data_IF_039072939388
#
_entry.id   IF_039072939388
#
_cell.length_a   1.000
_cell.length_b   1.000
_cell.length_c   1.000
_cell.angle_alpha   90.00
_cell.angle_beta   90.00
_cell.angle_gamma   90.00
#
_symmetry.space_group_name_H-M   'P 1'
#
loop_
_entity.id
_entity.type
_entity.pdbx_description
1 polymer ?
#
# COMPACT_ATOMS: atom_id res chain seq x y z
N UNK A 1 50.19 21.53 52.08
CA UNK A 1 48.68 21.75 52.05
C UNK A 1 47.91 21.96 53.55
N UNK A 2 47.94 23.49 53.75
CA UNK A 2 46.90 24.14 54.20
C UNK A 2 46.05 22.95 55.12
N UNK A 3 45.85 22.71 56.50
CA UNK A 3 44.50 21.87 57.10
C UNK A 3 43.41 22.45 56.65
N UNK A 4 42.56 23.80 56.41
CA UNK A 4 41.39 24.32 55.99
C UNK A 4 41.31 23.60 54.65
N UNK A 5 42.19 23.31 53.33
CA UNK A 5 42.46 22.65 52.02
C UNK A 5 41.96 21.26 52.29
N UNK A 6 42.11 20.62 53.31
CA UNK A 6 41.87 19.09 53.72
C UNK A 6 40.51 19.29 53.86
N UNK A 7 40.06 20.02 55.16
CA UNK A 7 38.71 20.12 55.65
C UNK A 7 37.58 20.31 54.45
N UNK A 8 37.87 21.37 53.68
CA UNK A 8 36.97 21.97 52.05
C UNK A 8 36.71 20.87 51.50
N UNK A 9 37.88 19.58 51.11
CA UNK A 9 37.66 18.31 50.45
C UNK A 9 36.97 17.55 51.06
N UNK A 10 37.27 17.36 52.34
CA UNK A 10 36.53 16.17 52.90
C UNK A 10 34.80 16.18 53.17
N UNK A 11 34.65 17.48 53.13
CA UNK A 11 33.23 17.81 53.15
C UNK A 11 32.33 18.26 51.96
N UNK A 12 33.26 18.76 50.76
CA UNK A 12 32.79 17.91 49.90
C UNK A 12 32.60 16.82 49.26
N UNK A 13 33.89 15.84 49.46
CA UNK A 13 33.59 13.74 49.37
C UNK A 13 32.24 13.79 49.84
N UNK A 14 31.97 14.23 51.46
CA UNK A 14 30.84 13.85 51.69
C UNK A 14 29.66 14.71 51.19
N UNK A 15 29.56 15.02 50.68
CA UNK A 15 28.24 16.14 49.91
C UNK A 15 27.86 15.18 48.70
N UNK A 16 29.23 15.07 47.73
CA UNK A 16 29.56 14.50 46.60
C UNK A 16 28.71 12.97 46.94
N UNK A 17 29.17 12.03 47.86
CA UNK A 17 28.48 11.16 48.49
C UNK A 17 27.44 10.67 48.41
N UNK A 18 27.05 11.85 49.58
CA UNK A 18 25.67 12.28 49.78
C UNK A 18 24.37 12.52 48.84
N UNK A 19 25.02 12.91 47.87
CA UNK A 19 24.18 13.65 46.62
C UNK A 19 23.95 11.95 45.97
N UNK A 20 25.34 11.47 45.61
CA UNK A 20 25.36 10.02 44.64
C UNK A 20 24.66 9.01 45.90
N UNK A 21 24.11 8.70 46.78
CA UNK A 21 23.75 7.98 47.53
C UNK A 21 21.73 8.50 47.01
N UNK A 22 21.85 9.61 47.19
CA UNK A 22 20.09 9.87 46.88
C UNK A 22 19.92 9.73 45.21
N UNK A 23 20.55 9.65 44.55
CA UNK A 23 20.72 9.49 42.73
C UNK A 23 20.49 8.09 43.26
N UNK A 24 21.27 7.39 43.32
CA UNK A 24 21.15 6.08 43.38
C UNK A 24 19.96 5.58 44.08
N UNK A 25 19.20 5.75 44.83
CA UNK A 25 18.23 5.18 45.49
C UNK A 25 17.32 6.27 45.05
N UNK A 26 17.43 7.03 44.20
CA UNK A 26 16.22 8.13 43.08
C UNK A 26 16.01 6.67 42.10
N UNK A 27 16.91 6.56 41.64
CA UNK A 27 17.67 5.53 40.00
C UNK A 27 16.90 4.26 40.73
N UNK A 28 17.33 3.55 41.98
CA UNK A 28 16.91 1.98 42.27
C UNK A 28 15.32 2.14 41.99
N UNK A 29 14.54 3.32 43.19
CA UNK A 29 13.19 3.23 42.70
C UNK A 29 12.53 3.46 41.45
N UNK A 30 13.07 4.27 40.72
CA UNK A 30 12.78 4.35 39.24
C UNK A 30 12.62 2.75 38.65
N UNK A 31 14.07 2.27 38.44
CA UNK A 31 13.71 0.65 38.01
C UNK A 31 12.98 -0.69 38.85
N UNK A 32 12.51 0.01 39.89
CA UNK A 32 11.25 -0.97 40.43
C UNK A 32 10.20 -0.81 39.64
N UNK A 33 9.99 0.63 39.54
CA UNK A 33 8.21 1.14 39.01
C UNK A 33 8.56 0.90 37.70
N UNK A 34 9.60 0.65 37.17
CA UNK A 34 9.77 0.75 35.69
C UNK A 34 9.38 -0.89 35.28
N UNK A 35 10.30 -1.16 36.29
CA UNK A 35 9.69 -2.99 36.23
C UNK A 35 8.43 -3.87 36.11
N UNK A 36 7.95 -2.90 37.70
CA UNK A 36 6.30 -3.05 37.51
C UNK A 36 5.67 -2.95 36.41
N UNK A 37 5.26 -1.78 36.05
CA UNK A 37 5.12 -1.04 34.66
C UNK A 37 5.17 -2.01 33.57
N UNK A 38 6.28 -2.95 33.25
CA UNK A 38 6.66 -3.62 32.44
C UNK A 38 6.33 -4.57 32.26
N UNK A 39 6.01 -5.24 33.82
CA UNK A 39 5.28 -6.49 33.96
C UNK A 39 3.56 -6.57 33.62
N UNK A 40 2.99 -5.05 34.07
CA UNK A 40 1.48 -5.01 33.34
C UNK A 40 1.64 -4.69 32.26
N UNK A 41 2.50 -4.07 31.61
CA UNK A 41 2.22 -3.98 30.17
C UNK A 41 2.29 -5.27 29.78
N UNK A 42 3.54 -5.79 29.83
CA UNK A 42 3.44 -7.27 29.01
C UNK A 42 2.18 -7.91 29.07
N UNK A 43 1.44 -8.33 30.68
CA UNK A 43 0.23 -9.23 30.74
C UNK A 43 -0.54 -8.36 29.95
N UNK A 44 -0.61 -6.65 29.65
CA UNK A 44 -1.84 -6.70 28.80
C UNK A 44 -1.78 -6.53 27.35
N UNK A 45 -0.07 -7.03 26.88
CA UNK A 45 0.19 -7.34 25.42
C UNK A 45 -0.20 -9.12 25.68
N UNK A 46 -0.12 -10.16 26.12
CA UNK A 46 -0.89 -10.90 26.00
C UNK A 46 -2.09 -11.02 25.97
N UNK A 47 -2.68 -10.16 27.31
CA UNK A 47 -4.44 -10.54 26.95
C UNK A 47 -5.13 -9.64 26.18
N UNK A 48 -4.31 -8.71 24.91
CA UNK A 48 -4.56 -8.61 24.19
C UNK A 48 -4.35 -9.40 22.83
N UNK A 49 -3.66 -9.75 22.98
CA UNK A 49 -3.04 -11.06 21.47
C UNK A 49 -4.58 -12.19 22.13
N UNK A 50 -4.55 -12.76 23.38
CA UNK A 50 -6.00 -13.91 23.53
C UNK A 50 -6.98 -13.08 22.92
N UNK A 51 -7.32 -11.63 23.62
CA UNK A 51 -9.01 -11.19 22.94
C UNK A 51 -8.98 -11.03 21.54
N UNK A 52 -7.57 -10.63 21.09
CA UNK A 52 -7.88 -10.40 19.28
C UNK A 52 -7.96 -11.82 18.94
N UNK A 53 -7.56 -13.10 18.86
CA UNK A 53 -7.61 -14.05 18.54
C UNK A 53 -9.05 -14.89 18.70
N UNK A 54 -9.63 -14.61 19.79
CA UNK A 54 -11.46 -14.55 20.42
C UNK A 54 -12.29 -14.16 19.61
N UNK A 55 -11.88 -12.83 19.12
CA UNK A 55 -12.54 -11.53 18.41
C UNK A 55 -12.95 -11.77 16.87
N UNK A 56 -11.66 -12.04 16.54
CA UNK A 56 -11.29 -13.04 15.06
C UNK A 56 -12.17 -14.27 14.70
N UNK A 57 -12.49 -14.91 15.79
CA UNK A 57 -12.97 -16.49 15.87
C UNK A 57 -14.45 -16.11 15.91
N UNK A 58 -14.73 -15.11 16.97
CA UNK A 58 -16.53 -14.43 16.95
C UNK A 58 -17.07 -13.81 15.79
N UNK A 59 -16.33 -13.03 15.41
CA UNK A 59 -16.65 -12.50 13.66
C UNK A 59 -16.98 -13.84 12.41
N UNK A 60 -16.14 -14.67 12.65
CA UNK A 60 -16.25 -15.67 11.27
C UNK A 60 -17.43 -16.20 11.84
N UNK A 61 -17.68 -16.95 13.25
CA UNK A 61 -18.84 -18.01 13.18
C UNK A 61 -20.59 -16.97 13.50
N UNK A 62 -19.96 -15.60 14.01
CA UNK A 62 -21.22 -14.66 14.11
C UNK A 62 -21.86 -13.77 13.05
N UNK A 63 -20.60 -13.54 11.99
CA UNK A 63 -20.80 -12.71 10.51
C UNK A 63 -21.38 -11.24 11.54
N UNK A 64 -21.48 -11.15 12.62
CA UNK A 64 -21.95 -9.52 13.08
C UNK A 64 -21.57 -8.31 13.12
N UNK A 65 -22.25 -6.88 12.65
CA UNK A 65 -21.53 -6.09 13.21
C UNK A 65 -20.67 -5.52 14.51
N UNK A 66 -21.16 -6.43 15.42
CA UNK A 66 -20.76 -5.95 17.16
C UNK A 66 -19.32 -7.03 17.30
N UNK A 67 -19.75 -8.23 16.58
CA UNK A 67 -18.36 -9.08 16.51
C UNK A 67 -17.09 -8.01 15.70
N UNK A 68 -17.29 -7.81 14.49
CA UNK A 68 -16.46 -6.90 13.67
C UNK A 68 -16.13 -5.67 14.52
N UNK A 69 -16.82 -4.78 15.48
CA UNK A 69 -17.09 -4.01 16.14
C UNK A 69 -15.85 -4.53 17.69
N UNK A 70 -15.92 -5.24 18.05
CA UNK A 70 -15.37 -5.80 19.19
C UNK A 70 -13.53 -6.33 18.89
N UNK A 71 -13.41 -6.80 17.69
CA UNK A 71 -12.21 -6.94 17.19
C UNK A 71 -11.53 -5.94 16.50
N UNK A 72 -12.27 -4.91 16.29
CA UNK A 72 -11.68 -3.77 15.78
C UNK A 72 -10.77 -3.19 17.40
N UNK A 73 -11.73 -2.65 18.14
CA UNK A 73 -11.34 -2.47 19.17
C UNK A 73 -9.79 -2.67 20.42
N UNK A 74 -10.02 -4.48 19.86
CA UNK A 74 -9.11 -5.85 20.40
C UNK A 74 -7.85 -5.34 19.61
N UNK A 75 -7.80 -5.08 18.31
CA UNK A 75 -6.71 -5.08 17.69
C UNK A 75 -6.00 -3.51 18.21
N UNK A 76 -6.76 -2.33 17.60
CA UNK A 76 -6.68 -0.96 18.21
C UNK A 76 -5.69 -1.20 20.01
N UNK A 77 -6.33 -1.92 20.70
CA UNK A 77 -5.96 -1.84 22.22
C UNK A 77 -4.53 -2.92 22.30
N UNK A 78 -4.18 -4.02 21.79
CA UNK A 78 -3.52 -4.63 21.16
C UNK A 78 -2.20 -3.49 20.67
N UNK A 79 -2.53 -3.10 19.60
CA UNK A 79 -0.94 -2.07 18.95
C UNK A 79 -0.65 -1.47 20.31
N UNK A 80 -1.66 -0.67 20.73
CA UNK A 80 -1.21 0.39 21.72
C UNK A 80 -0.24 -0.08 23.20
N UNK A 81 -0.71 -1.90 23.73
CA UNK A 81 -0.07 -2.41 24.77
C UNK A 81 1.21 -2.46 23.83
N UNK A 82 1.07 -3.08 22.79
CA UNK A 82 2.60 -3.67 22.26
C UNK A 82 3.36 -1.90 21.78
N UNK A 83 3.19 -0.81 21.37
CA UNK A 83 3.66 0.42 21.31
C UNK A 83 4.24 0.41 22.81
N UNK A 84 3.42 0.55 24.25
CA UNK A 84 4.37 1.19 25.60
C UNK A 84 5.02 -0.22 25.60
N UNK A 85 5.25 -1.17 25.33
CA UNK A 85 5.93 -2.31 25.66
C UNK A 85 7.34 -2.36 24.72
N UNK A 86 7.27 -2.12 23.27
CA UNK A 86 8.73 -1.86 23.05
C UNK A 86 8.75 -0.32 23.38
N UNK A 87 8.52 0.95 23.66
CA UNK A 87 8.94 1.80 24.34
C UNK A 87 9.73 1.72 26.04
N UNK A 88 9.12 0.95 26.57
CA UNK A 88 10.10 0.77 28.05
C UNK A 88 11.16 -0.04 27.41
N UNK A 89 11.21 -1.02 26.32
CA UNK A 89 12.26 -1.32 26.55
C UNK A 89 13.15 -1.18 25.51
N UNK A 90 13.26 0.20 24.38
CA UNK A 90 14.07 0.26 23.93
C UNK A 90 14.59 1.94 24.42
N UNK A 91 16.00 2.51 23.41
CA UNK A 91 16.07 3.58 24.04
C UNK A 91 16.74 4.12 22.56
N UNK A 92 16.59 5.76 22.57
CA UNK A 92 16.89 6.22 21.67
C UNK A 92 18.32 6.08 20.43
N UNK A 93 19.33 5.79 21.96
CA UNK A 93 20.55 5.25 21.79
C UNK A 93 20.95 4.02 21.24
N UNK A 94 19.65 3.04 22.06
CA UNK A 94 19.83 1.52 21.68
C UNK A 94 18.76 1.05 21.16
N UNK A 95 17.96 1.30 20.32
CA UNK A 95 17.04 1.03 19.81
C UNK A 95 16.51 -0.48 19.62
N UNK A 96 15.67 -0.55 19.58
CA UNK A 96 15.31 -2.49 19.90
C UNK A 96 14.33 -2.69 18.11
N UNK A 97 15.68 -3.03 17.12
CA UNK A 97 14.49 -3.11 15.57
C UNK A 97 13.55 -4.55 15.44
N UNK A 98 14.03 -5.05 16.45
CA UNK A 98 12.97 -6.56 16.06
C UNK A 98 11.59 -6.18 16.69
N UNK A 99 11.60 -5.38 18.14
CA UNK A 99 10.78 -4.92 18.52
C UNK A 99 9.93 -4.05 17.72
N UNK A 100 10.44 -3.18 17.27
CA UNK A 100 9.75 -2.20 16.04
C UNK A 100 9.43 -2.61 14.92
N UNK A 101 10.27 -3.71 14.12
CA UNK A 101 9.76 -4.19 13.40
C UNK A 101 7.83 -5.09 13.96
N UNK A 102 7.90 -5.83 14.88
CA UNK A 102 6.97 -6.45 15.31
C UNK A 102 5.81 -5.78 15.98
N UNK A 103 6.08 -4.65 16.11
CA UNK A 103 5.58 -3.74 16.25
C UNK A 103 4.07 -3.18 15.01
N UNK A 104 5.25 -2.60 14.06
CA UNK A 104 4.64 -2.46 12.82
C UNK A 104 4.01 -3.50 11.91
N UNK A 105 4.24 -4.60 12.01
CA UNK A 105 3.37 -6.08 12.00
C UNK A 105 1.85 -5.84 12.48
N UNK A 106 2.04 -5.57 13.87
CA UNK A 106 0.34 -5.23 14.80
C UNK A 106 -0.53 -4.13 14.41
N UNK A 107 0.37 -2.92 13.63
CA UNK A 107 0.09 -2.08 13.38
C UNK A 107 -0.46 -2.62 11.69
N UNK A 108 0.03 -3.31 11.08
CA UNK A 108 -0.30 -3.61 9.67
C UNK A 108 -1.53 -4.51 9.81
N UNK A 109 -1.20 -5.06 11.17
CA UNK A 109 -2.95 -5.70 11.17
C UNK A 109 -3.56 -5.06 11.39
N UNK A 110 -3.95 -4.05 12.37
CA UNK A 110 -4.75 -3.18 13.08
C UNK A 110 -5.32 -2.46 11.80
N UNK A 111 -4.58 -2.41 11.13
CA UNK A 111 -4.99 -1.11 9.36
C UNK A 111 -5.73 -2.20 8.79
N UNK A 112 -4.92 -3.38 8.59
CA UNK A 112 -6.36 -4.46 7.70
C UNK A 112 -7.44 -4.52 8.02
N UNK A 113 -7.90 -4.83 9.80
CA UNK A 113 -8.98 -4.58 9.88
C UNK A 113 -9.68 -3.71 10.37
N UNK A 114 -9.54 -2.92 10.66
CA UNK A 114 -10.04 -1.64 10.79
C UNK A 114 -10.13 -0.74 10.05
N UNK A 115 -10.09 -0.91 8.94
CA UNK A 115 -9.53 -0.25 7.62
C UNK A 115 -10.40 -1.20 6.46
N UNK A 116 -9.48 -2.05 5.90
CA UNK A 116 -9.44 -2.99 5.02
C UNK A 116 -10.92 -3.94 5.16
N UNK A 117 -10.51 -4.98 6.23
CA UNK A 117 -11.70 -5.65 6.47
C UNK A 117 -13.42 -4.76 6.39
N UNK A 118 -13.25 -4.12 7.11
CA UNK A 118 -14.34 -3.21 7.68
C UNK A 118 -14.93 -2.81 6.11
N UNK A 119 -14.67 -2.06 5.46
CA UNK A 119 -14.50 -1.42 4.35
C UNK A 119 -15.80 -2.70 3.38
N UNK A 120 -14.34 -3.85 3.28
CA UNK A 120 -15.28 -4.83 2.65
C UNK A 120 -15.93 -5.58 3.13
N UNK A 121 -15.89 -5.43 4.54
CA UNK A 121 -17.69 -6.04 5.08
C UNK A 121 -18.73 -5.44 4.95
N UNK A 122 -18.64 -3.52 4.83
CA UNK A 122 -20.26 -3.15 4.79
C UNK A 122 -20.20 -2.98 3.59
N UNK A 123 -18.74 -2.93 2.10
CA UNK A 123 -19.46 -3.44 0.84
C UNK A 123 -19.96 -4.07 0.42
N UNK A 124 -19.99 -5.69 1.08
CA UNK A 124 -20.94 -7.13 0.79
C UNK A 124 -21.77 -7.16 2.08
N UNK A 125 -22.47 -6.10 2.02
CA UNK A 125 -23.80 -6.18 2.92
C UNK A 125 -23.84 -6.93 4.33
N UNK A 126 -22.71 -6.49 5.31
CA UNK A 126 -22.26 -6.78 5.85
C UNK A 126 -21.85 -8.10 6.39
N UNK A 127 -21.79 -9.56 5.51
CA UNK A 127 -21.05 -9.97 5.07
C UNK A 127 -19.39 -10.35 4.72
N UNK A 128 -19.20 -11.95 5.25
CA UNK A 128 -17.49 -12.28 4.93
C UNK A 128 -17.35 -12.47 4.08
N UNK A 129 -16.65 -12.47 2.74
CA UNK A 129 -15.92 -13.17 1.81
C UNK A 129 -14.87 -14.32 2.39
N UNK A 130 -14.96 -15.07 1.45
CA UNK A 130 -14.05 -16.70 1.52
C UNK A 130 -12.75 -15.63 1.99
N UNK A 131 -12.40 -14.87 1.63
CA UNK A 131 -11.05 -14.03 1.73
C UNK A 131 -10.83 -13.83 2.48
N UNK A 132 -11.84 -13.33 3.29
CA UNK A 132 -11.89 -12.47 4.77
C UNK A 132 -11.70 -13.35 5.76
N UNK A 133 -12.71 -14.73 5.83
CA UNK A 133 -12.06 -15.81 6.74
C UNK A 133 -10.67 -16.23 6.60
N UNK A 134 -10.32 -16.50 5.31
CA UNK A 134 -9.06 -17.12 5.07
C UNK A 134 -7.82 -16.33 5.72
N UNK A 135 -8.09 -14.71 5.30
CA UNK A 135 -7.35 -13.80 6.36
C UNK A 135 -7.67 -14.12 7.91
N UNK A 136 -8.64 -13.77 7.85
CA UNK A 136 -8.67 -13.60 9.91
C UNK A 136 -8.07 -14.92 10.03
N UNK A 137 -8.20 -16.62 9.70
CA UNK A 137 -7.38 -17.50 10.22
C UNK A 137 -6.28 -17.47 10.15
N UNK A 138 -5.70 -16.99 9.31
CA UNK A 138 -4.01 -16.84 8.99
C UNK A 138 -3.61 -15.82 9.97
N UNK A 139 -4.39 -14.91 10.12
CA UNK A 139 -3.94 -14.11 11.35
C UNK A 139 -4.07 -14.13 12.58
N UNK A 140 -5.26 -15.23 12.82
CA UNK A 140 -5.33 -15.65 14.47
C UNK A 140 -4.52 -17.15 14.50
N UNK A 141 -3.69 -17.69 13.40
CA UNK A 141 -2.70 -18.36 13.90
C UNK A 141 -1.34 -17.80 13.68
N UNK A 142 -1.25 -16.60 13.61
CA UNK A 142 0.07 -15.79 13.14
C UNK A 142 0.11 -15.05 14.51
N UNK A 143 -1.56 -14.86 15.05
CA UNK A 143 -1.27 -14.13 17.09
C UNK A 143 -1.22 -15.78 17.83
N UNK A 144 -1.26 -16.89 17.55
CA UNK A 144 -1.09 -18.02 18.23
C UNK A 144 0.20 -18.10 18.73
N UNK A 145 1.34 -17.93 17.38
CA UNK A 145 2.80 -17.69 17.30
C UNK A 145 3.09 -16.82 17.77
N UNK A 146 2.72 -15.22 17.86
CA UNK A 146 3.12 -14.73 18.60
C UNK A 146 2.90 -14.62 19.97
N UNK A 147 1.46 -15.40 20.66
CA UNK A 147 1.24 -15.58 22.31
C UNK A 147 2.74 -16.32 22.53
N UNK A 148 3.30 -16.98 21.76
CA UNK A 148 3.73 -18.49 22.09
C UNK A 148 5.46 -17.79 22.45
N UNK A 149 5.93 -17.04 21.10
CA UNK A 149 6.93 -15.96 21.29
C UNK A 149 7.06 -14.97 22.17
N UNK A 150 6.20 -14.60 22.37
CA UNK A 150 6.20 -13.49 23.95
C UNK A 150 6.45 -14.47 25.11
N UNK A 151 5.85 -15.46 25.25
CA UNK A 151 6.35 -15.61 26.28
C UNK A 151 8.00 -16.63 26.42
N UNK A 152 8.35 -16.82 25.14
CA UNK A 152 10.03 -16.99 25.36
C UNK A 152 10.80 -16.00 25.47
N UNK A 153 10.44 -14.54 24.82
CA UNK A 153 11.38 -13.48 25.02
C UNK A 153 10.93 -12.96 26.08
N UNK A 154 10.35 -12.64 26.82
CA UNK A 154 9.56 -11.62 27.78
C UNK A 154 10.17 -11.10 29.01
N UNK A 155 11.30 -12.18 29.58
CA UNK A 155 12.54 -12.07 30.34
C UNK A 155 13.88 -12.01 29.74
N UNK A 156 13.64 -12.03 28.42
CA UNK A 156 15.03 -11.74 27.12
C UNK A 156 15.09 -10.53 26.55
N UNK A 157 14.28 -9.75 26.77
CA UNK A 157 14.03 -8.42 26.02
C UNK A 157 15.52 -8.12 25.82
N UNK A 158 16.25 -8.07 26.50
CA UNK A 158 17.78 -6.82 26.52
C UNK A 158 18.35 -7.60 25.57
N UNK A 159 18.28 -8.84 25.55
CA UNK A 159 19.42 -9.84 24.18
C UNK A 159 18.30 -9.28 23.30
N UNK A 160 17.58 -8.97 22.62
CA UNK A 160 16.92 -9.26 21.20
C UNK A 160 17.24 -7.80 20.95
N UNK A 161 17.62 -7.05 21.95
CA UNK A 161 18.70 -5.50 21.32
C UNK A 161 20.49 -6.57 20.33
N UNK A 162 20.90 -7.48 20.77
CA UNK A 162 21.36 -8.28 19.94
C UNK A 162 21.07 -8.52 18.71
N UNK A 163 21.67 -8.19 16.97
CA UNK A 163 21.02 -9.00 15.92
C UNK A 163 21.52 -10.71 15.95
N UNK A 164 21.90 -11.10 16.38
CA UNK A 164 22.81 -12.62 16.69
C UNK A 164 21.66 -13.11 17.30
N UNK A 165 20.92 -13.09 18.31
CA UNK A 165 20.60 -12.98 19.49
C UNK A 165 19.12 -14.35 19.25
N UNK A 166 18.86 -15.46 19.74
CA UNK A 166 17.50 -15.92 18.53
C UNK A 166 16.45 -15.06 19.56
N UNK A 167 15.23 -14.57 18.58
CA UNK A 167 14.06 -13.92 19.38
C UNK A 167 12.83 -14.50 19.10
N UNK A 168 12.88 -15.90 19.25
CA UNK A 168 11.66 -16.63 19.24
C UNK A 168 11.07 -16.70 18.22
N UNK A 169 11.59 -16.20 17.00
CA UNK A 169 10.21 -16.26 15.76
C UNK A 169 9.82 -15.02 15.54
N UNK A 170 10.09 -14.05 16.63
CA UNK A 170 9.28 -13.20 16.44
C UNK A 170 9.54 -11.88 14.99
N UNK A 171 10.90 -11.96 14.73
CA UNK A 171 10.71 -11.48 12.69
C UNK A 171 10.01 -12.11 12.03
N UNK A 172 9.69 -13.56 12.19
CA UNK A 172 9.42 -14.23 11.29
C UNK A 172 7.63 -14.37 11.29
N UNK A 173 7.22 -14.18 12.63
CA UNK A 173 5.59 -13.91 12.75
C UNK A 173 5.38 -12.52 12.00
N UNK A 174 6.16 -11.39 12.44
CA UNK A 174 5.75 -9.78 11.68
C UNK A 174 6.10 -10.19 10.27
N UNK A 175 6.99 -10.81 9.97
CA UNK A 175 7.06 -10.70 8.13
C UNK A 175 6.03 -11.43 7.89
N UNK A 176 5.06 -12.35 8.22
CA UNK A 176 3.88 -13.20 7.88
C UNK A 176 3.03 -12.16 8.17
N UNK A 177 2.71 -11.46 9.45
CA UNK A 177 1.52 -10.70 9.45
C UNK A 177 1.79 -9.71 8.50
N UNK A 178 2.71 -9.08 8.04
CA UNK A 178 2.59 -7.85 6.78
C UNK A 178 2.24 -8.22 5.71
N UNK A 179 3.44 -9.87 5.29
CA UNK A 179 2.25 -10.31 4.39
C UNK A 179 1.12 -11.01 4.11
N UNK A 180 0.63 -11.05 4.82
CA UNK A 180 -0.86 -11.39 4.90
C UNK A 180 -1.44 -10.51 4.43
N UNK A 181 -1.51 -9.21 5.48
CA UNK A 181 -1.45 -8.03 4.93
C UNK A 181 -1.85 -7.24 3.90
N UNK A 182 -0.60 -7.44 3.44
CA UNK A 182 0.03 -6.96 1.92
C UNK A 182 -0.88 -7.75 1.25
N UNK A 183 -1.16 -8.98 0.68
CA UNK A 183 -1.69 -9.83 -0.31
C UNK A 183 -3.10 -9.39 0.37
N UNK A 184 -3.61 -9.21 1.36
CA UNK A 184 -5.02 -8.66 1.39
C UNK A 184 -5.40 -8.10 1.08
N UNK A 185 -4.86 -6.91 0.80
CA UNK A 185 -5.31 -5.59 0.44
C UNK A 185 -4.77 -5.47 -0.62
N UNK A 186 -3.74 -5.59 -1.48
CA UNK A 186 -2.88 -5.12 -2.44
C UNK A 186 -2.93 -6.15 -3.87
N UNK A 187 -3.46 -7.64 -3.52
CA UNK A 187 -3.31 -8.59 -3.96
C UNK A 187 -4.52 -8.93 -4.89
N UNK A 188 -4.41 -8.97 -6.50
CA UNK A 188 -5.52 -9.59 -7.39
C UNK A 188 -6.16 -10.84 -6.74
N UNK A 189 -5.01 -11.72 -6.14
CA UNK A 189 -5.34 -13.23 -5.57
C UNK A 189 -5.21 -12.63 -4.06
N UNK A 190 -6.41 -12.59 -3.24
CA UNK A 190 -6.35 -12.10 -1.58
C UNK A 190 -5.57 -13.38 -0.92
N UNK A 191 -4.49 -13.38 -0.07
CA UNK A 191 -3.92 -14.51 0.94
C UNK A 191 -3.28 -14.89 -0.34
N UNK A 192 -2.50 -15.11 -1.17
CA UNK A 192 -2.04 -16.28 -2.10
C UNK A 192 -1.22 -15.09 -3.27
N UNK A 193 -0.04 -16.05 -3.11
CA UNK A 193 1.25 -15.84 -4.24
C UNK A 193 0.96 -16.20 -5.84
N UNK A 194 0.49 -15.70 -6.53
CA UNK A 194 0.56 -16.06 -7.71
C UNK A 194 2.12 -16.87 -8.41
N UNK A 195 2.44 -17.62 -9.07
CA UNK A 195 3.26 -17.93 -9.89
C UNK A 195 3.94 -16.69 -10.35
N UNK A 196 5.21 -16.28 -9.97
CA UNK A 196 6.09 -15.29 -10.87
C UNK A 196 6.85 -16.29 -11.47
N UNK A 197 6.77 -15.38 -12.83
CA UNK A 197 8.41 -15.28 -13.42
C UNK A 197 9.75 -15.19 -12.85
N UNK A 198 10.89 -15.42 -13.49
CA UNK A 198 12.03 -15.04 -12.57
C UNK A 198 12.45 -13.82 -13.15
N UNK A 199 12.94 -13.20 -12.24
CA UNK A 199 14.28 -11.77 -12.52
C UNK A 199 14.53 -11.55 -13.76
N UNK A 200 15.15 -12.63 -14.18
CA UNK A 200 16.40 -12.75 -15.65
C UNK A 200 15.10 -12.78 -16.67
N UNK A 201 14.13 -13.62 -16.75
CA UNK A 201 12.83 -13.40 -17.56
C UNK A 201 12.50 -12.46 -17.51
N UNK A 202 12.11 -11.67 -16.61
CA UNK A 202 11.42 -10.09 -16.64
C UNK A 202 12.44 -9.18 -17.15
N UNK A 203 13.77 -9.34 -17.10
CA UNK A 203 14.69 -8.46 -17.97
C UNK A 203 14.95 -8.94 -19.15
N UNK A 204 14.69 -10.10 -19.62
CA UNK A 204 14.82 -10.39 -21.22
C UNK A 204 13.11 -9.61 -21.53
N UNK A 205 12.18 -9.79 -21.16
CA UNK A 205 11.22 -9.25 -21.51
C UNK A 205 11.46 -8.09 -21.47
N UNK A 206 11.59 -6.90 -20.58
CA UNK A 206 12.19 -5.92 -20.99
C UNK A 206 12.46 -5.15 -21.84
N UNK A 207 13.84 -5.83 -22.10
CA UNK A 207 14.72 -5.32 -23.33
C UNK A 207 14.49 -5.86 -24.67
N UNK A 208 13.53 -6.74 -24.71
CA UNK A 208 12.78 -7.40 -25.84
C UNK A 208 11.73 -6.08 -26.80
N UNK A 209 11.20 -5.83 -25.11
CA UNK A 209 10.10 -4.68 -25.63
C UNK A 209 10.74 -2.82 -25.83
N UNK A 210 11.70 -2.98 -25.14
CA UNK A 210 12.61 -1.48 -25.38
C UNK A 210 14.08 -2.03 -25.79
N UNK A 211 14.38 -2.13 -26.55
CA UNK A 211 15.80 -2.93 -27.73
C UNK A 211 16.78 -1.98 -26.65
N UNK A 212 16.45 -0.36 -26.73
CA UNK A 212 17.50 0.45 -26.00
C UNK A 212 17.69 0.53 -24.93
N UNK A 213 17.34 -0.20 -23.90
CA UNK A 213 17.78 -0.98 -22.50
C UNK A 213 19.54 -1.43 -22.69
N UNK A 214 19.00 -2.20 -23.76
CA UNK A 214 20.30 -3.38 -24.04
C UNK A 214 21.50 -2.21 -23.75
N UNK A 215 21.92 -1.45 -24.14
CA UNK A 215 23.22 -0.27 -24.15
C UNK A 215 23.18 0.19 -22.75
N UNK A 216 22.18 -0.35 -21.56
CA UNK A 216 22.28 0.61 -20.36
C UNK A 216 23.07 -0.48 -19.40
N UNK A 217 23.48 0.15 -18.22
CA UNK A 217 24.07 -0.51 -17.01
C UNK A 217 22.45 -0.58 -16.15
N UNK A 218 22.06 -2.04 -15.98
CA UNK A 218 20.78 -2.47 -15.13
C UNK A 218 21.71 -2.92 -13.76
N UNK A 219 20.89 -1.88 -12.66
CA UNK A 219 21.60 -2.42 -10.96
C UNK A 219 20.72 -3.46 -10.33
N UNK A 220 20.76 -4.20 -9.81
CA UNK A 220 19.68 -5.41 -9.77
C UNK A 220 20.10 -5.01 -8.19
N UNK A 221 19.55 -3.73 -7.91
CA UNK A 221 19.49 -3.38 -6.26
C UNK A 221 18.66 -4.14 -5.35
N UNK A 222 17.55 -4.53 -6.24
CA UNK A 222 15.84 -5.45 -5.60
C UNK A 222 14.97 -5.92 -6.28
N UNK A 223 15.66 -7.27 -6.42
CA UNK A 223 15.27 -8.30 -7.08
C UNK A 223 13.81 -8.93 -6.18
N UNK A 224 13.35 -8.44 -5.38
CA UNK A 224 11.66 -8.83 -4.67
C UNK A 224 10.86 -7.83 -5.53
N UNK A 225 9.65 -8.84 -5.40
CA UNK A 225 8.02 -8.46 -6.05
C UNK A 225 7.61 -7.56 -4.83
N UNK A 226 7.13 -6.23 -5.65
CA UNK A 226 6.35 -5.24 -4.94
C UNK A 226 4.92 -5.64 -5.02
N UNK A 227 3.97 -5.16 -4.62
CA UNK A 227 2.45 -5.50 -4.79
C UNK A 227 2.10 -3.94 -4.52
N UNK A 228 1.19 -3.62 -5.71
CA UNK A 228 0.45 -2.03 -5.50
C UNK A 228 -0.83 -2.34 -6.13
N UNK A 229 -1.83 -1.94 -5.72
CA UNK A 229 -3.33 -1.74 -6.43
C UNK A 229 -3.45 -2.78 -7.43
N UNK A 230 -3.56 -4.07 -6.82
CA UNK A 230 -3.30 -5.45 -7.69
C UNK A 230 -2.50 -5.97 -8.66
N UNK A 231 -1.39 -5.21 -8.62
CA UNK A 231 -0.53 -5.25 -9.73
C UNK A 231 1.07 -6.03 -9.06
N UNK A 232 1.27 -6.96 -9.45
CA UNK A 232 2.54 -7.60 -8.81
C UNK A 232 4.20 -7.13 -9.61
N UNK A 233 5.10 -6.82 -9.14
CA UNK A 233 5.83 -6.27 -10.33
C UNK A 233 7.50 -5.95 -9.79
N UNK A 234 8.09 -6.36 -10.53
CA UNK A 234 9.88 -5.79 -10.32
C UNK A 234 9.71 -4.41 -10.70
N UNK A 235 10.98 -3.81 -9.97
CA UNK A 235 11.18 -2.78 -10.54
C UNK A 235 12.70 -3.01 -11.21
N UNK A 236 12.72 -2.44 -12.04
CA UNK A 236 14.27 -2.32 -12.94
C UNK A 236 14.83 -0.25 -13.37
N UNK A 237 16.07 -0.74 -12.36
CA UNK A 237 16.41 0.57 -12.97
C UNK A 237 17.99 0.56 -13.67
N UNK A 238 17.59 1.04 -14.99
CA UNK A 238 18.91 1.37 -15.65
C UNK A 238 19.90 2.81 -15.59
N UNK A 239 20.95 2.63 -15.84
CA UNK A 239 21.74 3.75 -15.52
C UNK A 239 22.15 3.83 -16.95
N UNK A 240 23.18 5.48 -17.11
CA UNK A 240 24.24 5.47 -17.49
C UNK A 240 25.37 6.31 -16.56
N UNK A 241 26.17 5.86 -16.80
CA UNK A 241 27.48 5.78 -15.90
C UNK A 241 26.56 5.80 -14.15
N UNK A 242 26.70 7.41 -13.22
CA UNK A 242 26.35 6.94 -11.90
C UNK A 242 24.90 7.63 -12.11
N UNK A 243 24.52 8.08 -13.05
CA UNK A 243 22.63 8.36 -13.09
C UNK A 243 21.44 7.68 -13.73
N UNK A 244 20.61 7.41 -12.72
CA UNK A 244 19.63 6.59 -13.18
C UNK A 244 18.72 7.09 -14.60
N UNK A 245 18.13 6.80 -15.22
CA UNK A 245 18.30 7.02 -16.35
C UNK A 245 16.51 6.88 -16.78
N UNK A 246 16.35 5.31 -16.71
CA UNK A 246 14.92 4.41 -16.69
C UNK A 246 15.12 3.58 -15.61
N UNK A 247 13.15 4.10 -15.16
CA UNK A 247 12.82 3.12 -13.87
C UNK A 247 11.61 2.55 -14.57
N UNK A 248 11.72 0.95 -14.59
CA UNK A 248 10.55 -0.16 -15.42
C UNK A 248 9.72 -0.47 -13.75
N UNK A 249 8.50 -0.47 -14.28
CA UNK A 249 8.04 -1.80 -13.56
C UNK A 249 7.53 -2.70 -14.24
N UNK A 250 7.77 -3.64 -14.51
CA UNK A 250 7.47 -5.29 -14.99
C UNK A 250 6.50 -5.77 -14.11
N UNK A 251 5.76 -6.12 -14.91
CA UNK A 251 4.19 -7.38 -14.30
C UNK A 251 5.04 -8.94 -13.70
N UNK A 252 5.28 -9.55 -12.91
CA UNK A 252 5.72 -10.34 -12.44
C UNK A 252 4.60 -11.60 -12.50
N UNK A 253 3.77 -11.57 -12.75
CA UNK A 253 3.38 -12.77 -13.77
C UNK A 253 3.30 -13.15 -15.16
N UNK A 254 2.72 -11.95 -15.89
CA UNK A 254 2.75 -11.71 -16.90
C UNK A 254 3.45 -11.46 -17.92
N UNK A 255 4.73 -10.54 -17.15
CA UNK A 255 5.65 -10.18 -18.34
C UNK A 255 5.54 -8.29 -19.06
N UNK A 256 4.39 -7.83 -18.54
CA UNK A 256 4.20 -6.95 -18.82
C UNK A 256 4.85 -5.77 -18.58
N UNK A 257 5.30 -4.58 -19.73
CA UNK A 257 5.64 -3.37 -19.18
C UNK A 257 4.15 -2.53 -18.15
N UNK A 258 4.12 -2.35 -16.89
CA UNK A 258 3.30 -1.55 -16.14
C UNK A 258 3.96 -0.35 -16.19
N UNK A 259 5.39 0.40 -15.47
CA UNK A 259 5.56 1.64 -15.64
C UNK A 259 6.97 1.80 -16.39
N UNK A 260 6.90 2.85 -16.93
CA UNK A 260 8.13 3.34 -17.34
C UNK A 260 8.41 4.54 -17.29
N UNK A 261 9.27 5.02 -16.93
CA UNK A 261 9.89 6.38 -16.30
C UNK A 261 11.01 6.76 -16.79
N UNK A 262 11.27 7.98 -17.18
CA UNK A 262 12.77 8.72 -17.64
C UNK A 262 12.84 9.46 -16.54
N UNK A 263 14.23 9.42 -15.77
CA UNK A 263 14.55 10.06 -14.99
C UNK A 263 15.46 11.85 -15.21
N UNK A 264 15.83 11.30 -16.29
CA UNK A 264 16.68 12.32 -17.38
C UNK A 264 15.72 13.95 -17.50
N UNK A 265 15.96 15.00 -17.18
CA UNK A 265 15.09 16.34 -17.43
C UNK A 265 14.81 16.08 -19.56
N UNK A 266 13.95 16.86 -19.41
CA UNK A 266 13.42 17.03 -20.64
C UNK A 266 14.15 18.23 -21.27
N UNK A 267 15.48 17.82 -21.88
CA UNK A 267 16.25 18.60 -22.39
C UNK A 267 15.55 20.02 -23.17
N UNK A 268 15.93 21.14 -23.33
CA UNK A 268 15.35 21.88 -24.00
C UNK A 268 14.86 21.62 -25.84
N UNK A 269 13.61 22.03 -26.26
CA UNK A 269 13.54 21.63 -27.55
C UNK A 269 12.44 22.35 -28.08
N UNK A 270 11.87 22.27 -28.98
CA UNK A 270 10.49 22.88 -29.92
C UNK A 270 9.22 22.14 -29.16
N UNK A 271 8.55 23.35 -28.80
CA UNK A 271 7.08 23.49 -28.05
C UNK A 271 6.14 22.49 -28.61
N UNK A 272 5.56 22.03 -28.64
CA UNK A 272 4.54 20.79 -29.80
C UNK A 272 3.36 21.80 -29.50
N UNK A 273 2.64 21.42 -30.42
CA UNK A 273 1.12 21.50 -30.50
C UNK A 273 0.62 19.98 -29.71
N UNK A 274 -0.67 19.77 -29.28
CA UNK A 274 -1.65 18.66 -28.68
C UNK A 274 -0.99 17.83 -29.36
N UNK A 275 -1.82 18.39 -31.03
CA UNK A 275 -1.63 16.97 -31.64
C UNK A 275 -0.43 16.66 -32.44
N UNK A 276 0.95 17.18 -32.24
CA UNK A 276 2.19 16.70 -32.51
C UNK A 276 2.29 15.56 -31.31
N UNK A 277 1.97 15.60 -30.31
CA UNK A 277 2.55 14.96 -28.88
C UNK A 277 1.26 14.01 -28.47
N UNK A 278 0.05 14.03 -29.19
CA UNK A 278 -0.96 12.80 -29.39
C UNK A 278 -0.39 11.64 -30.09
N UNK A 279 0.28 12.54 -31.15
CA UNK A 279 0.73 11.21 -32.54
C UNK A 279 1.90 10.42 -32.33
N UNK A 280 2.57 11.01 -31.40
CA UNK A 280 3.96 11.01 -30.63
C UNK A 280 3.56 9.96 -29.39
N UNK A 281 2.55 10.00 -29.07
CA UNK A 281 1.52 9.02 -27.87
C UNK A 281 1.01 7.91 -28.41
N UNK A 282 0.70 7.76 -29.59
CA UNK A 282 -0.24 6.67 -30.08
C UNK A 282 0.87 5.69 -30.92
N UNK A 283 1.92 6.86 -31.28
CA UNK A 283 2.84 5.92 -32.04
C UNK A 283 3.61 4.62 -31.17
N UNK A 284 3.94 5.66 -30.00
CA UNK A 284 4.70 4.71 -28.48
C UNK A 284 3.80 4.09 -28.20
N UNK A 285 2.45 3.97 -28.11
CA UNK A 285 1.04 3.27 -27.61
C UNK A 285 1.12 2.00 -28.41
N UNK A 286 1.31 1.92 -30.06
CA UNK A 286 1.24 0.82 -31.18
C UNK A 286 2.45 -0.52 -30.43
N UNK A 287 3.02 -0.12 -29.79
CA UNK A 287 4.15 -1.07 -29.46
C UNK A 287 3.65 -2.06 -27.91
N UNK A 288 2.13 -1.59 -27.29
CA UNK A 288 1.78 -2.66 -26.37
C UNK A 288 0.19 -2.56 -26.82
N UNK A 289 -0.22 -1.75 -27.48
CA UNK A 289 -1.95 -2.20 -28.07
C UNK A 289 -2.18 -1.55 -29.06
N UNK A 290 -2.67 -2.13 -29.89
CA UNK A 290 -3.32 -2.12 -31.41
C UNK A 290 -4.76 -1.82 -31.94
N UNK A 291 -5.50 -2.60 -30.90
CA UNK A 291 -7.09 -2.49 -30.92
C UNK A 291 -7.40 -1.08 -30.91
N UNK A 292 -8.95 -0.62 -30.74
CA UNK A 292 -9.77 0.56 -30.76
C UNK A 292 -9.39 1.21 -29.18
N UNK A 293 -9.20 2.42 -29.39
CA UNK A 293 -9.04 2.97 -27.71
C UNK A 293 -9.79 4.26 -28.41
N UNK A 294 -10.47 4.76 -26.92
CA UNK A 294 -10.90 6.13 -26.56
C UNK A 294 -9.65 6.91 -26.23
N UNK A 295 -9.72 8.19 -26.63
CA UNK A 295 -8.86 9.38 -26.11
C UNK A 295 -9.35 10.32 -25.19
N UNK A 296 -8.51 10.47 -24.48
CA UNK A 296 -8.68 11.50 -23.46
C UNK A 296 -7.20 12.56 -23.47
N UNK A 297 -7.55 13.97 -23.59
CA UNK A 297 -6.36 14.52 -23.31
C UNK A 297 -6.47 15.77 -22.20
N UNK A 298 -4.85 15.64 -21.23
CA UNK A 298 -4.68 16.21 -20.15
C UNK A 298 -4.14 17.38 -20.09
N UNK A 299 -3.91 18.63 -19.76
CA UNK A 299 -2.75 19.29 -19.90
C UNK A 299 -2.47 19.81 -18.06
N UNK A 300 -0.55 19.65 -17.98
CA UNK A 300 -0.49 19.58 -17.09
C UNK A 300 0.82 20.86 -16.52
N UNK A 301 0.19 22.03 -15.86
CA UNK A 301 1.49 22.92 -16.11
C UNK A 301 2.04 22.53 -14.55
N UNK A 302 3.12 22.84 -14.49
CA UNK A 302 3.68 22.69 -12.73
C UNK A 302 4.07 24.44 -12.68
N UNK A 303 3.28 24.74 -11.45
CA UNK A 303 3.90 26.19 -10.86
C UNK A 303 5.32 26.03 -10.35
N UNK A 304 6.06 25.44 -9.91
CA UNK A 304 7.36 25.04 -9.61
C UNK A 304 8.35 24.77 -10.70
N UNK A 305 7.95 24.48 -11.81
CA UNK A 305 8.62 23.56 -12.91
C UNK A 305 8.80 24.65 -14.14
N UNK A 306 9.37 24.92 -15.30
CA UNK A 306 8.87 25.10 -16.26
C UNK A 306 8.20 24.50 -17.51
N UNK A 307 8.61 23.10 -16.98
CA UNK A 307 7.93 21.77 -18.21
C UNK A 307 6.61 21.94 -18.06
N UNK A 308 5.95 21.74 -19.27
CA UNK A 308 4.52 21.95 -19.37
C UNK A 308 4.82 20.03 -19.97
N UNK A 309 3.46 19.71 -19.77
CA UNK A 309 3.41 18.38 -19.76
C UNK A 309 1.74 18.06 -20.41
N UNK A 310 1.78 16.85 -21.54
CA UNK A 310 0.73 16.76 -21.94
C UNK A 310 0.55 15.43 -21.36
N UNK A 311 -0.34 15.12 -21.14
CA UNK A 311 -0.79 13.68 -20.40
C UNK A 311 -1.96 13.25 -21.20
N UNK A 312 -1.86 11.63 -21.95
CA UNK A 312 -2.62 11.71 -22.90
C UNK A 312 -3.55 10.41 -22.31
N UNK A 313 -4.38 9.61 -22.21
CA UNK A 313 -5.22 8.75 -21.46
C UNK A 313 -6.03 7.72 -23.18
N UNK A 314 -5.59 6.38 -23.02
CA UNK A 314 -6.49 5.40 -24.03
C UNK A 314 -6.99 4.44 -23.17
N UNK A 315 -8.02 4.83 -23.12
CA UNK A 315 -9.00 3.65 -22.98
C UNK A 315 -9.51 2.60 -23.75
N UNK A 316 -9.07 1.11 -24.06
CA UNK A 316 -9.41 0.04 -24.57
C UNK A 316 -11.05 0.15 -24.69
N UNK A 317 -11.41 -0.10 -26.40
CA UNK A 317 -13.09 -0.30 -26.76
C UNK A 317 -12.51 -1.51 -26.94
N UNK A 318 -13.67 -2.38 -26.60
CA UNK A 318 -14.51 -3.63 -26.60
C UNK A 318 -15.64 -3.83 -27.02
N UNK A 319 -16.58 -4.43 -27.86
CA UNK A 319 -17.89 -4.80 -28.02
C UNK A 319 -18.60 -3.52 -27.25
N UNK A 320 -18.04 -2.11 -27.57
CA UNK A 320 -18.84 -0.91 -27.41
C UNK A 320 -18.59 -0.39 -25.71
N UNK A 321 -17.74 -1.77 -24.97
CA UNK A 321 -17.69 -1.20 -23.73
C UNK A 321 -16.21 -0.67 -23.72
N UNK A 322 -15.83 0.75 -22.46
CA UNK A 322 -15.09 1.22 -22.06
C UNK A 322 -13.90 0.49 -20.90
N UNK A 323 -12.80 -0.23 -21.78
CA UNK A 323 -12.06 -1.39 -20.62
C UNK A 323 -11.28 0.03 -19.24
N UNK A 324 -12.16 0.45 -18.52
CA UNK A 324 -11.21 1.44 -17.45
C UNK A 324 -10.12 0.77 -16.90
N UNK A 325 -9.91 -0.46 -16.75
CA UNK A 325 -8.98 -0.87 -15.38
C UNK A 325 -7.35 -0.98 -16.64
N UNK A 326 -7.56 -1.21 -17.96
CA UNK A 326 -6.39 -1.27 -18.99
C UNK A 326 -6.27 -0.09 -19.71
N UNK A 327 -6.58 1.16 -19.29
CA UNK A 327 -6.25 2.05 -19.56
C UNK A 327 -4.38 2.43 -19.57
N UNK A 328 -4.07 3.25 -20.27
CA UNK A 328 -2.83 3.47 -20.85
C UNK A 328 -2.21 4.79 -20.80
N UNK A 329 -1.67 5.53 -19.59
CA UNK A 329 -1.38 6.62 -19.70
C UNK A 329 0.19 7.17 -20.07
N UNK A 330 0.13 8.04 -21.23
CA UNK A 330 1.52 8.46 -21.47
C UNK A 330 1.41 9.95 -21.48
N UNK A 331 2.28 10.14 -20.80
CA UNK A 331 2.65 11.44 -20.26
C UNK A 331 4.34 12.08 -21.79
N UNK A 332 4.01 13.34 -21.76
CA UNK A 332 4.87 13.72 -22.69
C UNK A 332 5.17 15.49 -22.48
N UNK A 333 6.75 15.36 -22.50
CA UNK A 333 7.06 17.08 -22.32
C UNK A 333 6.91 17.77 -23.31
N UNK A 334 5.55 18.88 -23.51
CA UNK A 334 5.56 19.72 -24.34
C UNK A 334 6.98 20.24 -25.03
N UNK A 335 7.83 20.36 -24.26
CA UNK A 335 8.69 21.49 -25.01
C UNK A 335 10.17 20.48 -25.83
N UNK A 336 9.76 19.61 -25.51
CA UNK A 336 10.76 18.30 -26.58
C UNK A 336 10.42 17.07 -27.02
N UNK A 337 8.63 16.60 -26.32
CA UNK A 337 8.37 15.03 -27.27
C UNK A 337 9.05 13.96 -26.42
N UNK A 338 9.59 14.26 -25.50
CA UNK A 338 10.08 12.90 -25.03
C UNK A 338 9.08 12.00 -24.24
N UNK A 339 9.31 11.32 -24.28
CA UNK A 339 7.85 10.26 -23.33
C UNK A 339 8.69 10.34 -21.94
N UNK A 340 8.07 11.22 -21.37
CA UNK A 340 8.31 11.42 -20.03
C UNK A 340 7.91 10.08 -18.72
N UNK A 341 6.66 9.60 -19.46
CA UNK A 341 5.97 8.50 -18.62
C UNK A 341 4.97 7.38 -18.80
N UNK A 342 5.08 6.20 -18.89
CA UNK A 342 3.79 5.14 -19.08
C UNK A 342 3.23 4.83 -18.10
N UNK A 343 2.26 4.76 -17.56
CA UNK A 343 1.91 3.56 -17.08
C UNK A 343 0.60 2.62 -17.59
N UNK A 344 0.50 1.19 -17.25
CA UNK A 344 -0.93 0.97 -16.91
C UNK A 344 -0.79 -0.19 -16.38
N UNK A 345 -1.61 -0.29 -15.81
CA UNK A 345 -1.84 -1.56 -14.60
C UNK A 345 -2.49 -2.83 -14.71
N UNK A 346 -3.56 -2.82 -15.78
CA UNK A 346 -4.19 -4.07 -16.14
C UNK A 346 -4.34 -4.31 -17.53
N UNK A 347 -4.19 -5.32 -18.35
CA UNK A 347 -4.35 -6.18 -19.64
C UNK A 347 -5.06 -7.43 -19.75
N UNK A 348 -5.45 -7.41 -21.52
CA UNK A 348 -6.45 -8.26 -21.26
C UNK A 348 -7.26 -8.71 -20.83
N UNK A 349 -7.95 -7.55 -19.70
CA UNK A 349 -8.78 -7.85 -18.57
C UNK A 349 -10.65 -8.60 -19.86
N UNK A 350 -10.20 -9.73 -19.36
CA UNK A 350 -11.48 -10.33 -20.14
C UNK A 350 -12.98 -10.34 -20.20
N UNK A 351 -14.05 -10.02 -20.50
CA UNK A 351 -15.38 -9.84 -20.86
C UNK A 351 -16.19 -11.12 -20.38
N UNK A 352 -16.50 -11.23 -19.32
CA UNK A 352 -17.23 -12.51 -18.93
C UNK A 352 -18.74 -12.21 -19.36
N UNK A 353 -19.64 -13.14 -20.11
CA UNK A 353 -21.13 -12.93 -20.54
C UNK A 353 -22.27 -12.43 -19.33
N UNK A 354 -22.41 -11.24 -19.67
CA UNK A 354 -23.87 -11.02 -18.68
C UNK A 354 -25.11 -11.39 -18.42
N UNK A 355 -25.43 -12.23 -17.04
CA UNK A 355 -27.02 -11.98 -16.68
C UNK A 355 -27.44 -11.13 -16.33
N UNK A 356 -28.98 -11.22 -15.90
CA UNK A 356 -29.98 -10.07 -15.68
C UNK A 356 -29.15 -9.10 -15.03
N UNK A 357 -29.53 -7.38 -15.53
CA UNK A 357 -29.11 -6.40 -15.44
C UNK A 357 -29.51 -5.77 -14.42
N UNK A 358 -28.75 -4.71 -13.71
CA UNK A 358 -30.14 -3.37 -13.30
C UNK A 358 -29.62 -2.64 -14.19
N UNK A 359 -30.54 -1.95 -14.59
CA UNK A 359 -30.83 -1.16 -15.83
C UNK A 359 -30.46 0.08 -15.23
N UNK A 360 -30.22 1.21 -16.44
CA UNK A 360 -29.74 2.46 -16.29
C UNK A 360 -30.37 3.48 -15.22
N UNK A 361 -31.75 3.40 -15.44
CA UNK A 361 -33.00 3.67 -14.93
C UNK A 361 -33.00 3.60 -13.50
N UNK A 362 -32.82 2.27 -12.90
CA UNK A 362 -32.77 1.68 -11.32
C UNK A 362 -31.46 2.52 -10.70
N UNK A 363 -30.50 2.38 -11.57
CA UNK A 363 -29.13 3.15 -10.86
C UNK A 363 -29.70 4.84 -10.68
N UNK A 364 -29.93 5.40 -12.08
CA UNK A 364 -29.88 6.47 -11.41
C UNK A 364 -30.98 7.36 -10.29
N UNK A 365 -32.66 6.33 -10.91
CA UNK A 365 -33.61 6.63 -9.16
C UNK A 365 -32.61 6.55 -7.77
N UNK A 366 -31.43 5.24 -7.71
CA UNK A 366 -31.19 4.86 -6.47
C UNK A 366 -30.25 6.16 -5.88
N UNK A 367 -29.30 6.66 -6.53
CA UNK A 367 -28.08 7.32 -6.91
C UNK A 367 -28.64 9.26 -6.71
N UNK A 368 -30.27 9.46 -7.37
CA UNK A 368 -30.10 10.76 -7.70
C UNK A 368 -30.44 11.39 -6.35
N UNK A 369 -30.67 11.10 -5.29
CA UNK A 369 -30.27 12.04 -4.08
C UNK A 369 -28.79 12.49 -3.38
N UNK A 370 -27.62 11.68 -3.93
CA UNK A 370 -26.38 11.16 -3.47
C UNK A 370 -25.61 12.09 -4.60
N UNK A 371 -25.76 12.32 -5.73
CA UNK A 371 -25.00 12.99 -6.78
C UNK A 371 -26.01 13.83 -7.73
N UNK A 372 -27.19 14.24 -7.44
CA UNK A 372 -27.68 15.53 -8.56
C UNK A 372 -28.14 14.30 -10.01
N UNK A 373 -27.58 15.18 -10.85
CA UNK A 373 -27.40 15.00 -12.07
C UNK A 373 -26.77 14.23 -12.52
N UNK A 374 -26.65 13.06 -13.28
CA UNK A 374 -25.77 12.09 -13.72
C UNK A 374 -25.96 11.95 -14.68
N UNK A 375 -24.67 12.22 -15.63
CA UNK A 375 -24.84 11.50 -17.06
C UNK A 375 -23.98 10.68 -17.22
N UNK A 376 -25.00 9.58 -17.97
CA UNK A 376 -24.62 8.19 -18.46
C UNK A 376 -23.68 8.03 -19.33
N UNK A 377 -22.65 7.37 -19.12
CA UNK A 377 -21.54 7.60 -20.31
C UNK A 377 -21.26 5.87 -20.94
N UNK A 378 -22.34 5.44 -20.64
CA UNK A 378 -22.32 3.63 -21.07
C UNK A 378 -21.20 2.77 -19.78
N UNK A 379 -21.71 1.46 -20.64
CA UNK A 379 -20.91 0.36 -19.69
C UNK A 379 -19.19 0.24 -19.66
N UNK A 380 -18.78 0.20 -18.60
CA UNK A 380 -17.49 0.28 -18.64
C UNK A 380 -16.80 -0.92 -17.49
N UNK A 381 -15.45 -1.87 -17.86
CA UNK A 381 -14.93 -2.60 -17.06
C UNK A 381 -13.89 -1.70 -15.88
N UNK A 382 -14.32 -2.27 -14.91
CA UNK A 382 -13.56 -1.13 -13.78
C UNK A 382 -12.77 -2.39 -12.58
N UNK A 383 -11.42 -2.25 -12.68
CA UNK A 383 -10.82 -3.05 -11.26
C UNK A 383 -10.45 -1.60 -9.78
N UNK A 384 -10.55 -1.85 -8.87
CA UNK A 384 -10.39 -0.95 -7.99
C UNK A 384 -10.11 -2.16 -6.60
N UNK A 385 -9.82 -1.35 -5.27
CA UNK A 385 -10.21 -2.15 -4.36
C UNK A 385 -11.24 -2.53 -3.77
N UNK A 386 -12.30 -1.95 -4.20
CA UNK A 386 -13.86 -2.93 -3.90
C UNK A 386 -14.16 -3.96 -4.61
N UNK A 387 -13.83 -3.59 -5.44
CA UNK A 387 -13.79 -5.32 -6.72
C UNK A 387 -12.47 -6.55 -6.41
N UNK A 388 -11.99 -5.71 -5.40
CA UNK A 388 -10.70 -6.47 -4.86
C UNK A 388 -9.22 -6.82 -6.30
N UNK A 389 -9.45 -5.60 -7.32
CA UNK A 389 -8.90 -5.99 -8.03
C UNK A 389 -9.19 -7.39 -9.28
N UNK A 390 -10.65 -7.65 -9.23
CA UNK A 390 -11.25 -8.25 -9.83
C UNK A 390 -11.90 -7.56 -10.99
N UNK A 391 -12.15 -7.85 -12.63
CA UNK A 391 -12.73 -7.33 -13.51
C UNK A 391 -14.55 -7.29 -12.91
N UNK A 392 -14.83 -5.86 -12.85
CA UNK A 392 -16.18 -5.71 -12.84
C UNK A 392 -16.82 -4.92 -13.79
N UNK A 393 -18.02 -5.21 -14.14
CA UNK A 393 -18.77 -4.60 -15.61
C UNK A 393 -19.78 -3.58 -14.62
N UNK A 394 -19.72 -2.36 -15.22
CA UNK A 394 -20.23 -1.27 -13.90
C UNK A 394 -21.07 -0.46 -15.73
N UNK A 395 -22.11 0.15 -14.73
CA UNK A 395 -22.44 1.43 -15.25
C UNK A 395 -21.64 2.80 -15.40
N UNK A 396 -21.44 3.55 -15.83
CA UNK A 396 -20.58 4.53 -16.00
C UNK A 396 -21.00 6.05 -15.87
N UNK A 397 -21.19 6.99 -14.97
CA UNK A 397 -21.42 8.19 -14.93
C UNK A 397 -21.04 9.30 -14.63
N UNK A 398 -21.05 10.56 -15.66
CA UNK A 398 -20.00 11.71 -14.80
C UNK A 398 -21.23 12.33 -14.28
N UNK A 399 -20.18 12.91 -12.87
CA UNK A 399 -21.34 13.84 -12.52
C UNK A 399 -20.36 14.81 -11.91
N UNK A 400 -20.96 16.34 -11.23
CA UNK A 400 -20.05 16.97 -10.95
C UNK A 400 -20.04 17.16 -8.92
N UNK A 401 -18.58 16.85 -8.77
CA UNK A 401 -18.40 16.92 -6.97
C UNK A 401 -17.63 17.95 -6.99
N UNK A 402 -17.78 19.06 -6.28
CA UNK A 402 -17.26 20.44 -5.74
C UNK A 402 -16.63 21.27 -7.23
N UNK A 403 -17.26 21.40 -8.01
CA UNK A 403 -17.04 21.72 -9.07
C UNK A 403 -16.15 21.23 -10.33
N UNK A 404 -15.61 19.89 -9.65
CA UNK A 404 -14.90 18.77 -10.59
C UNK A 404 -15.69 17.82 -11.16
N UNK A 405 -15.48 17.60 -12.61
CA UNK A 405 -16.09 16.27 -13.37
C UNK A 405 -15.54 15.00 -12.29
N UNK A 406 -16.46 14.14 -11.87
CA UNK A 406 -15.94 12.85 -11.67
C UNK A 406 -16.58 11.84 -12.07
N UNK A 407 -15.74 10.70 -12.81
CA UNK A 407 -16.36 9.77 -13.00
C UNK A 407 -16.94 8.27 -12.15
N UNK A 408 -18.18 7.85 -11.66
CA UNK A 408 -18.49 6.87 -11.28
C UNK A 408 -18.68 5.73 -11.57
N UNK A 409 -18.82 4.51 -10.78
CA UNK A 409 -18.91 3.45 -11.26
C UNK A 409 -19.56 3.00 -10.73
N UNK A 410 -20.80 1.83 -11.03
CA UNK A 410 -21.80 1.13 -10.52
C UNK A 410 -21.75 0.00 -10.89
N UNK A 411 -21.48 -0.69 -10.36
CA UNK A 411 -22.22 -2.83 -10.28
C UNK A 411 -23.28 -2.92 -10.90
N UNK A 412 -23.37 -3.31 -11.93
CA UNK A 412 -24.55 -3.56 -13.20
C UNK A 412 -24.92 -5.22 -12.08
N UNK A 413 -24.60 -5.49 -11.30
CA UNK A 413 -25.14 -6.93 -10.94
C UNK A 413 -26.06 -6.72 -8.92
N UNK A 414 -24.99 -5.80 -8.62
CA UNK A 414 -25.19 -5.56 -7.07
C UNK A 414 -25.60 -3.91 -7.32
N UNK A 415 -25.60 -3.24 -8.11
CA UNK A 415 -25.59 -1.43 -7.72
C UNK A 415 -25.20 -0.48 -6.84
N UNK A 416 -24.27 -1.41 -6.41
CA UNK A 416 -22.97 -0.84 -5.53
C UNK A 416 -22.36 0.26 -6.00
N UNK A 417 -21.82 1.42 -5.87
CA UNK A 417 -20.89 2.06 -6.24
C UNK A 417 -19.77 1.87 -5.82
N UNK A 418 -18.76 0.94 -6.71
CA UNK A 418 -17.43 0.15 -6.57
C UNK A 418 -16.17 1.18 -6.99
N UNK A 419 -16.20 2.05 -7.57
CA UNK A 419 -15.21 2.55 -8.22
C UNK A 419 -15.53 4.76 -8.58
N UNK A 420 -14.54 5.73 -7.80
CA UNK A 420 -15.12 6.75 -8.35
C UNK A 420 -13.46 7.11 -8.53
N UNK A 421 -13.08 7.96 -9.69
CA UNK A 421 -12.45 8.31 -11.02
C UNK A 421 -12.32 10.08 -11.18
N UNK A 422 -11.23 10.61 -10.33
CA UNK A 422 -11.40 12.11 -10.38
C UNK A 422 -10.25 12.31 -11.84
N UNK A 423 -10.95 13.39 -12.38
CA UNK A 423 -9.80 14.11 -13.41
C UNK A 423 -9.39 14.58 -12.78
N UNK A 424 -7.89 14.74 -12.30
CA UNK A 424 -6.97 15.19 -11.81
C UNK A 424 -6.54 16.80 -12.77
N UNK A 425 -6.71 16.57 -13.63
CA UNK A 425 -6.14 18.00 -14.80
C UNK A 425 -7.69 18.29 -15.57
N UNK A 426 -7.74 19.54 -15.81
CA UNK A 426 -8.23 19.96 -17.22
C UNK A 426 -8.12 19.22 -18.52
N UNK A 427 -9.51 18.46 -18.63
CA UNK A 427 -9.43 18.66 -19.64
C UNK A 427 -9.69 19.47 -21.50
N UNK A 428 -8.03 19.29 -22.13
CA UNK A 428 -8.01 20.27 -23.15
C UNK A 428 -9.75 20.31 -23.96
N UNK A 429 -10.45 21.01 -23.84
CA UNK A 429 -11.31 20.91 -25.13
C UNK A 429 -10.82 20.84 -26.56
N UNK A 430 -11.32 20.09 -27.63
CA UNK A 430 -10.31 19.42 -28.62
C UNK A 430 -10.86 20.69 -30.03
#
# INVERSE_FOLDING_TARGET
MKKYTKAILVTLLIGSIGVNLIYYRDLKNANEKIGQVNTVTASNVESNIRQSIMYMQELIEEQSPEALQNLETSVITLAFAFNHWVDLNQSNKIPNERMQKALGSIEALRNTISHHLDRQYKTNENQLMKYDIDMLEAMQDQLKRLSLAYHSIEDRLVELKNPVANDGGLIQIANSIEEISKLYRHSQLPNKHPKYISYGEVVLFAEDKMPFLKNLELRDDDQQVFIRDGVHYYQLSYYEGEEEVYLIWMDAIHGNIRNFETKQNASEGKDLVVKEALDIARKFLTMFYKEEVKEEVFYIESQEKEDAVYSFRFTPLRNGMQIVSDAYIVNISADSGKILKFTNDFTNTRIEDDKETITEEEVQEKFRKDFGDMQYNGLAIVRSFYTRYQPKLTHSYRIEQNQQPVMVFIDIDTGMLVHKMYYIYHPVSQ
#
